data_IF_427867023334
#
_entry.id   IF_427867023334
#
_cell.length_a   1.000
_cell.length_b   1.000
_cell.length_c   1.000
_cell.angle_alpha   90.00
_cell.angle_beta   90.00
_cell.angle_gamma   90.00
#
_symmetry.space_group_name_H-M   'P 1'
#
loop_
_entity.id
_entity.type
_entity.pdbx_description
1 polymer ?
#
# COMPACT_ATOMS: atom_id res chain seq x y z
N UNK A 1 25.60 -33.78 1.67
CA UNK A 1 24.70 -33.08 0.95
C UNK A 1 23.87 -31.60 1.22
N UNK A 2 23.13 -31.96 1.72
CA UNK A 2 22.65 -30.58 2.16
C UNK A 2 23.49 -29.66 2.85
N UNK A 3 24.58 -30.18 4.10
CA UNK A 3 25.23 -29.08 4.79
C UNK A 3 26.40 -28.59 3.33
N UNK A 4 26.90 -29.11 2.43
CA UNK A 4 27.63 -28.55 1.26
C UNK A 4 26.61 -27.66 0.61
N UNK A 5 25.19 -27.91 0.39
CA UNK A 5 24.94 -27.15 -0.75
C UNK A 5 24.49 -25.39 0.27
N UNK A 6 24.20 -25.92 1.73
CA UNK A 6 24.33 -24.78 2.40
C UNK A 6 25.05 -23.90 2.62
N UNK A 7 26.53 -24.58 2.67
CA UNK A 7 28.17 -23.85 2.75
C UNK A 7 28.03 -23.07 1.20
N UNK A 8 27.67 -23.76 -0.12
CA UNK A 8 28.30 -23.30 -1.41
C UNK A 8 26.75 -21.78 -1.56
N UNK A 9 26.40 -21.69 -0.03
CA UNK A 9 25.52 -20.20 -1.09
C UNK A 9 26.39 -18.88 -0.59
N UNK A 10 28.04 -18.79 -0.09
CA UNK A 10 28.89 -18.01 0.13
C UNK A 10 28.14 -16.81 0.68
N UNK A 11 28.31 -15.89 0.74
CA UNK A 11 27.74 -14.33 1.12
C UNK A 11 26.35 -14.06 1.37
N UNK A 12 25.53 -14.60 0.49
CA UNK A 12 24.42 -14.52 0.37
C UNK A 12 23.75 -15.09 1.38
N UNK A 13 23.87 -16.11 1.46
CA UNK A 13 23.41 -17.12 2.48
C UNK A 13 22.17 -17.90 2.51
N UNK A 14 21.04 -18.83 3.13
CA UNK A 14 20.04 -19.76 2.83
C UNK A 14 19.09 -18.87 3.10
N UNK A 15 17.58 -19.36 2.80
CA UNK A 15 16.55 -19.10 2.86
C UNK A 15 15.96 -20.61 3.31
N UNK A 16 15.08 -20.72 4.71
CA UNK A 16 14.24 -21.80 4.67
C UNK A 16 12.98 -21.40 4.45
N UNK A 17 12.38 -22.88 3.68
CA UNK A 17 10.83 -22.28 3.41
C UNK A 17 10.18 -23.82 3.72
N UNK A 18 9.35 -23.88 4.93
CA UNK A 18 8.26 -24.31 5.00
C UNK A 18 6.68 -23.63 5.07
N UNK A 19 5.94 -24.60 4.43
CA UNK A 19 4.37 -24.38 4.70
C UNK A 19 3.87 -25.06 6.00
N UNK A 20 4.24 -25.85 6.84
CA UNK A 20 4.32 -26.82 8.06
C UNK A 20 3.99 -28.64 6.64
N UNK A 21 3.22 -29.33 7.86
CA UNK A 21 3.08 -30.43 7.59
C UNK A 21 1.67 -30.76 7.04
N UNK A 22 0.62 -30.07 7.44
CA UNK A 22 -0.87 -30.10 7.15
C UNK A 22 -0.43 -29.87 5.66
N UNK A 23 0.41 -29.11 4.86
CA UNK A 23 -0.34 -28.43 3.71
C UNK A 23 0.60 -29.30 2.79
N UNK A 24 -0.01 -30.47 1.92
CA UNK A 24 0.02 -31.47 1.69
C UNK A 24 0.01 -31.47 -0.62
N UNK A 25 -1.47 -30.42 -0.80
CA UNK A 25 -1.45 -30.59 -1.90
C UNK A 25 -1.65 -28.81 -2.58
N UNK A 26 -0.34 -28.54 -3.02
CA UNK A 26 -0.15 -27.37 -3.67
C UNK A 26 0.15 -27.97 -5.32
N UNK A 27 -1.10 -26.96 -6.16
CA UNK A 27 -0.80 -27.15 -7.62
C UNK A 27 0.02 -26.93 -8.48
N UNK A 28 0.35 -27.80 -9.15
CA UNK A 28 1.66 -27.44 -10.19
C UNK A 28 1.82 -26.43 -10.48
N UNK A 29 0.57 -25.38 -10.90
CA UNK A 29 0.69 -23.95 -11.16
C UNK A 29 1.52 -23.39 -10.04
N UNK A 30 0.88 -23.10 -8.69
CA UNK A 30 1.41 -22.87 -7.78
C UNK A 30 3.05 -23.05 -6.95
N UNK A 31 3.07 -23.97 -7.36
CA UNK A 31 4.15 -24.62 -6.82
C UNK A 31 5.57 -24.41 -8.29
N UNK A 32 5.10 -24.32 -9.69
CA UNK A 32 5.91 -23.41 -10.38
C UNK A 32 5.95 -22.10 -10.46
N UNK A 33 5.17 -21.44 -9.80
CA UNK A 33 4.96 -19.68 -9.70
C UNK A 33 5.87 -19.87 -8.58
N UNK A 34 6.30 -20.33 -7.72
CA UNK A 34 6.68 -20.34 -6.21
C UNK A 34 7.91 -20.66 -6.77
N UNK A 35 8.69 -21.36 -6.90
CA UNK A 35 9.44 -22.03 -7.56
C UNK A 35 10.54 -21.16 -8.82
N UNK A 36 9.51 -20.26 -9.70
CA UNK A 36 10.29 -19.48 -10.62
C UNK A 36 10.35 -17.90 -9.90
N UNK A 37 9.51 -17.94 -8.66
CA UNK A 37 10.33 -16.47 -7.63
C UNK A 37 11.06 -16.74 -6.94
N UNK A 38 11.67 -17.98 -6.39
CA UNK A 38 12.43 -18.77 -5.84
C UNK A 38 14.25 -18.48 -6.90
N UNK A 39 13.50 -18.96 -7.65
CA UNK A 39 14.62 -18.94 -8.83
C UNK A 39 15.73 -17.51 -9.26
N UNK A 40 15.13 -16.52 -8.67
CA UNK A 40 15.04 -15.03 -9.22
C UNK A 40 15.91 -14.41 -7.94
N UNK A 41 16.06 -14.93 -6.79
CA UNK A 41 17.11 -14.90 -5.41
C UNK A 41 18.61 -15.40 -5.48
N UNK A 42 19.18 -14.31 -5.06
CA UNK A 42 20.82 -15.18 -5.43
C UNK A 42 21.12 -16.07 -4.23
N UNK A 43 20.20 -16.35 -3.14
CA UNK A 43 20.33 -16.98 -1.76
C UNK A 43 19.75 -18.53 -1.92
N UNK A 44 20.59 -19.45 -1.59
CA UNK A 44 20.51 -20.89 -1.54
C UNK A 44 19.12 -20.82 -0.92
N UNK A 45 17.73 -21.77 -1.39
CA UNK A 45 16.87 -22.13 -0.79
C UNK A 45 16.70 -23.68 -0.81
N UNK A 46 15.93 -23.78 1.22
CA UNK A 46 15.89 -25.21 1.30
C UNK A 46 14.75 -25.04 1.38
N UNK A 47 13.60 -26.06 0.39
CA UNK A 47 12.27 -26.11 0.72
C UNK A 47 11.94 -27.20 0.73
N UNK A 48 11.14 -26.93 1.74
CA UNK A 48 10.22 -28.75 2.33
C UNK A 48 9.31 -28.63 1.71
N UNK A 49 8.86 -29.46 0.72
CA UNK A 49 8.10 -29.69 -0.54
C UNK A 49 7.92 -31.37 -0.66
N UNK A 50 6.49 -31.71 -0.57
CA UNK A 50 6.08 -33.05 -0.36
C UNK A 50 5.58 -33.32 -1.79
N UNK A 51 5.58 -32.31 -3.28
CA UNK A 51 4.67 -32.51 -4.51
C UNK A 51 5.64 -33.31 -5.56
N UNK A 52 5.35 -32.94 -6.82
CA UNK A 52 5.67 -33.04 -8.04
C UNK A 52 6.71 -31.89 -8.08
N UNK A 53 7.82 -32.24 -8.27
CA UNK A 53 9.10 -31.16 -8.74
C UNK A 53 8.64 -30.17 -9.91
N UNK A 54 8.50 -28.93 -9.54
CA UNK A 54 8.28 -27.92 -10.17
C UNK A 54 9.02 -28.07 -11.62
N UNK A 55 8.78 -27.40 -13.01
CA UNK A 55 9.35 -27.90 -13.78
C UNK A 55 10.12 -26.54 -13.85
N UNK A 56 10.04 -25.46 -13.12
CA UNK A 56 10.58 -24.33 -13.10
C UNK A 56 11.72 -23.98 -12.11
N UNK A 57 11.95 -25.16 -11.68
CA UNK A 57 12.76 -25.00 -10.29
C UNK A 57 14.01 -24.94 -10.66
N UNK A 58 14.90 -23.71 -9.94
CA UNK A 58 16.23 -23.29 -10.14
C UNK A 58 17.25 -24.26 -9.56
N UNK A 59 18.55 -24.01 -9.92
CA UNK A 59 19.51 -24.63 -9.46
C UNK A 59 19.89 -23.68 -7.75
N UNK A 60 19.95 -22.70 -7.75
CA UNK A 60 19.99 -22.04 -6.12
C UNK A 60 18.51 -22.74 -5.04
N UNK A 61 17.64 -23.71 -5.84
CA UNK A 61 16.86 -23.78 -4.71
C UNK A 61 16.82 -25.96 -4.46
N UNK A 62 16.73 -26.40 -3.65
CA UNK A 62 16.78 -28.16 -3.19
C UNK A 62 15.35 -28.14 -2.81
N UNK A 63 14.60 -29.55 -3.12
CA UNK A 63 13.52 -29.80 -2.08
C UNK A 63 13.69 -30.82 -1.67
N UNK A 64 13.22 -30.64 0.02
CA UNK A 64 13.32 -31.94 0.78
C UNK A 64 11.86 -32.20 1.48
N UNK A 65 11.43 -33.56 1.28
CA UNK A 65 10.51 -33.96 2.02
C UNK A 65 9.99 -33.68 3.28
N UNK A 66 11.37 -33.86 4.36
CA UNK A 66 11.45 -33.17 5.64
C UNK A 66 12.96 -32.33 5.69
N UNK A 67 12.62 -31.30 6.63
CA UNK A 67 14.08 -30.89 7.07
C UNK A 67 14.28 -30.35 8.44
N UNK A 68 15.53 -30.27 8.92
CA UNK A 68 16.04 -30.22 10.20
C UNK A 68 15.80 -28.23 10.39
N UNK A 69 14.18 -28.11 10.37
CA UNK A 69 14.46 -27.30 10.57
C UNK A 69 14.71 -25.59 11.54
N UNK A 70 15.01 -26.11 12.91
CA UNK A 70 15.10 -25.62 13.71
C UNK A 70 16.67 -25.37 13.59
N UNK A 71 17.42 -26.54 13.51
CA UNK A 71 18.83 -26.38 13.33
C UNK A 71 19.08 -25.30 12.40
N UNK A 72 18.42 -25.43 10.95
CA UNK A 72 18.74 -24.79 9.62
C UNK A 72 18.37 -23.19 9.78
N UNK A 73 17.17 -22.82 10.89
CA UNK A 73 17.41 -21.51 11.64
C UNK A 73 18.35 -20.53 12.24
N UNK A 74 18.72 -21.99 13.37
CA UNK A 74 20.04 -21.55 14.13
C UNK A 74 21.42 -21.72 12.99
N UNK A 75 21.14 -21.86 12.03
CA UNK A 75 22.35 -21.69 11.11
C UNK A 75 22.85 -20.28 11.08
N UNK A 76 24.37 -19.90 10.74
CA UNK A 76 24.55 -18.83 11.04
C UNK A 76 24.47 -18.15 9.26
N UNK A 77 24.18 -18.75 8.17
CA UNK A 77 24.09 -18.43 6.93
C UNK A 77 22.34 -18.01 6.66
N UNK A 78 22.22 -18.43 7.77
CA UNK A 78 20.24 -18.12 7.45
C UNK A 78 19.86 -16.59 7.44
N UNK A 79 18.89 -16.52 6.31
CA UNK A 79 18.74 -15.10 6.22
C UNK A 79 17.08 -14.80 6.33
N UNK A 80 16.38 -15.69 6.56
CA UNK A 80 15.28 -15.61 6.27
C UNK A 80 14.67 -16.90 6.40
N UNK A 81 13.36 -16.67 6.69
CA UNK A 81 12.43 -18.10 6.64
C UNK A 81 11.08 -17.50 6.30
N UNK A 82 10.69 -18.28 5.09
CA UNK A 82 9.31 -18.45 4.44
C UNK A 82 8.57 -19.54 4.95
N UNK A 83 7.55 -18.67 5.64
CA UNK A 83 6.63 -19.79 6.51
C UNK A 83 5.52 -19.57 6.34
N UNK A 84 4.39 -20.19 6.25
CA UNK A 84 2.70 -20.53 6.30
C UNK A 84 2.42 -19.60 7.37
N UNK A 85 2.72 -19.34 9.34
CA UNK A 85 2.81 -18.82 10.33
C UNK A 85 2.25 -19.83 11.22
N UNK A 86 2.73 -20.98 11.06
CA UNK A 86 2.42 -21.82 12.41
C UNK A 86 2.94 -21.48 13.40
N UNK A 87 2.61 -21.64 14.84
CA UNK A 87 2.86 -21.19 15.80
C UNK A 87 4.56 -21.15 16.52
N UNK A 88 4.54 -23.31 15.84
CA UNK A 88 5.94 -23.52 16.08
C UNK A 88 6.72 -22.92 15.65
N UNK A 89 7.07 -22.49 14.28
CA UNK A 89 7.88 -22.07 13.18
C UNK A 89 7.78 -20.83 13.62
N UNK A 90 6.97 -20.03 13.92
CA UNK A 90 7.61 -18.46 14.54
C UNK A 90 7.99 -18.81 15.70
N UNK A 91 7.93 -19.64 16.85
CA UNK A 91 8.43 -19.57 17.53
C UNK A 91 10.41 -19.80 17.73
N UNK A 92 10.48 -20.97 17.16
CA UNK A 92 11.93 -21.08 15.98
C UNK A 92 12.19 -20.01 15.49
N UNK A 93 11.81 -19.29 14.57
CA UNK A 93 12.33 -18.22 13.92
C UNK A 93 12.78 -17.00 14.69
N UNK A 94 11.71 -16.90 16.27
CA UNK A 94 11.72 -15.79 17.21
C UNK A 94 13.74 -16.23 18.02
N UNK A 95 13.31 -17.35 18.13
CA UNK A 95 14.65 -17.79 19.59
C UNK A 95 15.83 -17.79 18.57
N UNK A 96 15.51 -17.79 17.16
CA UNK A 96 17.60 -17.83 16.40
C UNK A 96 17.20 -16.35 15.63
N UNK A 97 15.97 -15.48 15.70
CA UNK A 97 16.34 -13.82 15.57
C UNK A 97 16.18 -14.09 13.96
N UNK A 98 15.41 -14.95 13.29
CA UNK A 98 15.48 -15.17 11.71
C UNK A 98 14.20 -14.28 11.40
N UNK A 99 13.63 -13.39 10.32
CA UNK A 99 13.01 -12.37 9.79
C UNK A 99 12.06 -13.19 9.22
N UNK A 100 10.89 -12.97 9.17
CA UNK A 100 9.83 -14.24 8.72
C UNK A 100 8.83 -13.26 7.32
N UNK A 101 8.94 -14.13 6.59
CA UNK A 101 7.92 -14.18 5.07
C UNK A 101 6.62 -15.03 5.41
N UNK A 102 5.90 -14.15 5.64
CA UNK A 102 4.70 -14.74 6.26
C UNK A 102 3.80 -15.44 4.88
N UNK A 103 3.03 -16.04 4.45
CA UNK A 103 2.21 -16.86 3.60
C UNK A 103 0.77 -17.75 4.41
N UNK A 104 -0.10 -17.16 5.15
CA UNK A 104 -1.06 -17.46 6.00
C UNK A 104 -2.05 -18.45 4.91
N UNK A 105 -2.08 -19.66 5.19
CA UNK A 105 -3.16 -20.23 4.63
C UNK A 105 -4.63 -20.41 5.14
N UNK A 106 -4.88 -20.80 6.54
CA UNK A 106 -5.77 -21.19 7.30
C UNK A 106 -5.46 -21.20 8.80
N UNK A 107 -6.99 -21.00 9.23
CA UNK A 107 -7.41 -20.59 10.56
C UNK A 107 -6.29 -19.85 11.17
N UNK A 108 -5.94 -19.83 12.22
CA UNK A 108 -4.71 -18.90 13.67
C UNK A 108 -3.37 -18.55 12.39
N UNK A 109 -2.84 -18.96 11.46
CA UNK A 109 -2.24 -18.50 10.28
C UNK A 109 -2.37 -16.85 10.62
N UNK A 110 -3.03 -16.34 9.70
CA UNK A 110 -3.35 -15.35 9.21
C UNK A 110 -2.92 -14.21 10.68
N UNK A 111 -3.18 -14.18 11.81
CA UNK A 111 -3.36 -13.28 13.24
C UNK A 111 -1.98 -13.56 13.40
N UNK A 112 -1.76 -14.74 13.63
CA UNK A 112 -0.10 -15.36 14.19
C UNK A 112 0.99 -14.39 12.98
N UNK A 113 0.94 -14.31 11.84
CA UNK A 113 1.81 -13.24 10.71
C UNK A 113 1.00 -11.92 11.37
N UNK A 114 0.11 -11.49 11.26
CA UNK A 114 -0.02 -10.25 11.68
C UNK A 114 0.64 -9.57 12.77
N UNK A 115 0.78 -10.60 13.81
CA UNK A 115 0.79 -10.47 15.14
C UNK A 115 2.86 -9.81 14.99
N UNK A 116 3.11 -10.49 14.20
CA UNK A 116 4.77 -10.26 13.53
C UNK A 116 4.71 -9.50 12.57
N UNK A 117 3.91 -9.16 11.78
CA UNK A 117 4.22 -8.04 11.12
C UNK A 117 4.42 -6.47 11.94
N UNK A 118 3.33 -6.76 12.75
CA UNK A 118 2.74 -5.51 14.23
C UNK A 118 4.19 -5.52 14.76
N UNK A 119 5.09 -6.40 14.93
CA UNK A 119 6.21 -6.02 15.59
C UNK A 119 7.45 -6.01 14.69
N UNK A 120 7.26 -5.59 13.59
CA UNK A 120 8.43 -5.68 12.67
C UNK A 120 9.24 -6.93 12.90
N UNK A 121 8.59 -8.26 12.65
CA UNK A 121 9.60 -9.35 12.60
C UNK A 121 9.29 -10.19 11.46
N UNK A 122 8.26 -9.57 10.55
CA UNK A 122 7.36 -10.25 9.47
C UNK A 122 7.09 -8.99 8.44
N UNK A 123 7.26 -9.50 6.89
CA UNK A 123 6.21 -9.64 5.81
C UNK A 123 5.02 -10.15 5.60
N UNK A 124 4.06 -9.82 5.27
CA UNK A 124 2.88 -10.92 4.88
C UNK A 124 2.82 -10.91 3.53
N UNK A 125 2.97 -11.81 2.77
CA UNK A 125 2.88 -12.22 1.29
C UNK A 125 1.04 -12.94 1.09
N UNK A 126 0.26 -12.55 0.11
CA UNK A 126 -0.65 -13.51 0.15
C UNK A 126 -0.16 -14.42 -1.33
N UNK A 127 -0.99 -15.85 -0.74
CA UNK A 127 -0.75 -16.80 -1.77
C UNK A 127 -1.83 -17.13 -3.12
N UNK A 128 -2.69 -15.88 -2.45
CA UNK A 128 -3.80 -16.32 -3.72
C UNK A 128 -3.59 -14.61 -4.59
N UNK A 129 -3.05 -13.77 -3.75
CA UNK A 129 -2.89 -12.47 -4.76
C UNK A 129 -1.72 -12.25 -5.29
N UNK A 130 -2.08 -12.66 -7.08
CA UNK A 130 -0.80 -12.69 -7.76
C UNK A 130 -0.39 -11.20 -7.78
N UNK A 131 0.63 -10.94 -7.40
CA UNK A 131 0.74 -9.71 -7.62
C UNK A 131 1.37 -9.34 -9.06
N UNK A 132 2.02 -10.11 -9.58
CA UNK A 132 2.91 -10.04 -10.67
C UNK A 132 2.31 -10.02 -11.90
N UNK A 133 1.05 -10.81 -11.94
CA UNK A 133 -0.04 -10.93 -13.57
C UNK A 133 -0.50 -8.96 -13.53
N UNK A 134 -1.15 -8.93 -11.43
CA UNK A 134 -2.02 -7.49 -11.34
C UNK A 134 -1.00 -6.36 -11.81
N UNK A 135 0.38 -6.79 -11.98
CA UNK A 135 1.41 -5.27 -11.60
C UNK A 135 1.61 -5.34 -13.15
N UNK A 136 1.94 -6.13 -13.67
CA UNK A 136 2.01 -6.36 -15.40
C UNK A 136 1.01 -6.08 -16.28
N UNK A 137 -0.69 -5.96 -15.67
CA UNK A 137 -1.77 -5.46 -16.36
C UNK A 137 -1.54 -4.35 -15.84
N UNK A 138 -1.42 -3.50 -14.77
CA UNK A 138 -1.41 -2.15 -14.43
C UNK A 138 -0.53 -1.41 -15.22
N UNK A 139 1.16 -2.34 -15.48
CA UNK A 139 1.54 -1.69 -16.57
C UNK A 139 1.61 -1.37 -17.70
N UNK A 140 0.71 -2.73 -18.27
CA UNK A 140 0.18 -2.61 -19.72
C UNK A 140 -0.19 -1.10 -20.09
N UNK A 141 -1.29 -1.06 -18.74
CA UNK A 141 -2.33 -0.16 -18.94
C UNK A 141 -2.17 1.01 -18.89
N UNK A 142 -0.70 1.48 -17.77
CA UNK A 142 0.14 2.65 -18.07
C UNK A 142 0.76 3.29 -19.14
N UNK A 143 1.11 2.46 -19.95
CA UNK A 143 1.92 2.40 -20.95
C UNK A 143 1.09 2.09 -22.09
N UNK A 144 0.04 2.27 -22.21
CA UNK A 144 -1.32 1.90 -22.85
C UNK A 144 -1.73 3.82 -22.86
N UNK A 145 -0.86 4.89 -23.49
CA UNK A 145 -0.96 6.20 -23.99
C UNK A 145 -0.22 6.29 -25.49
N UNK A 146 -1.25 7.23 -26.14
CA UNK A 146 -1.07 7.49 -27.58
C UNK A 146 0.01 8.16 -27.29
N UNK A 147 0.93 8.54 -27.05
CA UNK A 147 2.18 9.01 -26.41
C UNK A 147 3.15 8.81 -25.87
N UNK A 148 4.39 8.27 -25.47
CA UNK A 148 5.39 7.98 -24.36
C UNK A 148 5.49 9.38 -23.69
N UNK A 149 6.13 8.80 -22.83
CA UNK A 149 5.96 10.13 -21.64
C UNK A 149 7.32 11.72 -21.96
N UNK A 150 8.76 10.25 -22.55
CA UNK A 150 9.41 11.24 -23.09
C UNK A 150 8.82 12.31 -23.97
N UNK A 151 8.72 12.19 -25.49
CA UNK A 151 7.68 12.46 -26.20
C UNK A 151 6.77 13.64 -25.90
N UNK A 152 6.26 13.24 -24.63
CA UNK A 152 4.43 13.97 -24.15
C UNK A 152 5.30 15.15 -23.94
N UNK A 153 6.67 14.74 -22.52
CA UNK A 153 7.20 15.69 -22.05
C UNK A 153 8.16 16.89 -23.21
N UNK A 154 8.48 16.46 -24.29
CA UNK A 154 9.26 17.43 -25.49
C UNK A 154 7.96 17.80 -25.82
N UNK A 155 6.95 17.37 -26.43
CA UNK A 155 6.02 18.20 -27.33
C UNK A 155 5.44 19.41 -26.18
N UNK A 156 5.75 19.20 -24.82
CA UNK A 156 4.78 20.39 -24.05
C UNK A 156 6.37 21.75 -23.60
N UNK A 157 7.46 21.25 -24.08
CA UNK A 157 8.69 22.09 -23.37
C UNK A 157 8.44 22.69 -24.94
N UNK A 158 8.28 22.00 -25.78
CA UNK A 158 8.42 23.00 -27.72
C UNK A 158 6.93 23.78 -27.27
N UNK A 159 5.83 22.99 -27.18
CA UNK A 159 4.32 24.26 -27.26
C UNK A 159 4.55 25.35 -26.33
N UNK A 160 5.46 25.32 -25.20
CA UNK A 160 5.73 26.35 -24.22
C UNK A 160 6.37 27.06 -25.03
N UNK A 161 7.98 26.73 -25.65
CA UNK A 161 8.67 27.74 -26.38
C UNK A 161 7.89 28.36 -28.02
N UNK A 162 7.14 27.48 -28.21
CA UNK A 162 6.93 27.99 -29.68
C UNK A 162 5.31 29.16 -29.36
N UNK A 163 4.84 29.08 -28.18
CA UNK A 163 3.74 29.82 -27.93
C UNK A 163 4.42 31.44 -26.67
N UNK A 164 5.76 31.04 -26.80
CA UNK A 164 6.44 32.33 -25.62
C UNK A 164 5.96 32.39 -24.48
N UNK A 165 6.01 31.22 -23.90
CA UNK A 165 5.86 30.94 -22.45
C UNK A 165 4.18 30.51 -21.93
N UNK A 166 3.36 30.19 -23.24
CA UNK A 166 2.17 29.62 -22.60
C UNK A 166 1.24 30.04 -21.64
N UNK A 167 1.26 31.82 -21.89
CA UNK A 167 0.29 32.59 -20.40
C UNK A 167 -0.50 32.04 -20.65
N UNK A 168 -1.39 31.61 -21.72
CA UNK A 168 -2.94 31.60 -21.55
C UNK A 168 -2.88 29.73 -20.60
N UNK A 169 -2.10 29.42 -20.16
CA UNK A 169 -1.87 28.14 -19.91
C UNK A 169 -1.61 28.11 -18.33
N UNK A 170 -1.13 29.28 -17.76
CA UNK A 170 -0.76 29.67 -16.43
C UNK A 170 -2.21 29.85 -15.84
N UNK A 171 -2.23 29.08 -14.31
CA UNK A 171 -3.08 29.66 -13.54
C UNK A 171 -3.78 30.93 -13.51
N UNK A 172 -4.28 31.83 -13.64
CA UNK A 172 -4.73 32.77 -13.56
C UNK A 172 -4.90 33.79 -11.75
N UNK A 173 -4.85 32.56 -10.85
CA UNK A 173 -4.66 32.88 -9.30
C UNK A 173 -3.31 33.18 -9.71
N UNK A 174 -2.42 33.02 -9.80
CA UNK A 174 -0.96 33.73 -9.92
C UNK A 174 -1.11 35.22 -10.11
N UNK A 175 -1.63 35.90 -10.95
CA UNK A 175 -1.86 37.51 -10.99
C UNK A 175 -2.73 38.18 -9.85
N UNK A 176 -3.27 37.21 -9.01
CA UNK A 176 -4.14 37.76 -7.86
C UNK A 176 -3.44 38.08 -6.92
N UNK A 177 -3.94 39.20 -5.97
CA UNK A 177 -3.49 39.59 -4.92
C UNK A 177 -3.97 38.84 -4.20
N UNK A 178 -3.77 38.95 -2.78
CA UNK A 178 -3.92 37.93 -1.72
C UNK A 178 -5.37 37.97 -1.15
N UNK A 179 -6.27 39.59 -1.16
CA UNK A 179 -7.64 39.90 -0.92
C UNK A 179 -8.46 39.83 -2.18
N UNK A 180 -7.77 39.61 -3.52
CA UNK A 180 -9.10 39.16 -4.67
C UNK A 180 -9.26 37.57 -4.79
N UNK A 181 -7.88 36.65 -4.44
CA UNK A 181 -8.04 35.80 -4.27
C UNK A 181 -8.65 34.76 -3.07
N UNK A 182 -8.80 35.57 -1.82
CA UNK A 182 -9.81 34.96 -1.17
C UNK A 182 -11.12 36.00 -1.23
N UNK A 183 -11.76 37.06 -2.14
CA UNK A 183 -12.38 37.22 -2.48
C UNK A 183 -13.62 38.07 -1.28
N UNK A 184 -12.45 38.91 -0.56
CA UNK A 184 -12.53 39.80 0.87
C UNK A 184 -13.72 40.81 0.37
N UNK A 185 -13.79 41.20 -0.79
CA UNK A 185 -14.71 42.50 -1.16
C UNK A 185 -16.11 41.37 -1.17
N UNK A 186 -16.33 40.43 -1.89
CA UNK A 186 -17.70 40.03 -2.34
C UNK A 186 -17.81 39.20 -0.91
N UNK A 187 -17.09 39.03 0.11
CA UNK A 187 -17.62 38.37 1.36
C UNK A 187 -18.20 39.62 2.23
N UNK A 188 -17.49 40.48 1.89
CA UNK A 188 -17.88 41.74 2.65
C UNK A 188 -19.11 42.55 1.90
N UNK A 189 -19.24 42.74 0.94
CA UNK A 189 -20.71 43.09 0.15
C UNK A 189 -21.90 42.20 1.10
N UNK A 190 -21.63 40.94 1.08
CA UNK A 190 -22.28 39.73 1.67
C UNK A 190 -22.88 39.79 3.12
N UNK A 191 -21.84 40.13 3.76
CA UNK A 191 -21.86 41.15 5.45
C UNK A 191 -22.91 41.75 5.23
N UNK A 192 -22.30 42.97 4.91
CA UNK A 192 -23.09 44.11 4.41
C UNK A 192 -24.99 43.90 4.14
N UNK A 193 -25.09 43.00 3.39
CA UNK A 193 -26.45 42.91 3.06
C UNK A 193 -26.92 42.15 3.77
N UNK A 194 -26.18 41.08 4.27
CA UNK A 194 -27.17 40.48 5.89
C UNK A 194 -27.42 41.24 6.71
N UNK A 195 -26.68 42.22 7.17
CA UNK A 195 -26.55 43.14 8.29
C UNK A 195 -27.83 43.94 8.32
N UNK A 196 -28.02 44.56 7.25
CA UNK A 196 -29.05 45.29 6.40
C UNK A 196 -30.60 44.95 6.64
N UNK A 197 -30.71 43.65 6.19
CA UNK A 197 -31.61 42.60 6.34
C UNK A 197 -31.69 42.57 7.75
N UNK A 198 -30.94 42.18 8.55
CA UNK A 198 -31.09 41.92 10.11
C UNK A 198 -31.96 43.06 10.84
N UNK A 199 -30.73 44.20 10.41
CA UNK A 199 -31.46 45.53 10.69
C UNK A 199 -32.93 46.18 10.38
N UNK A 200 -33.03 46.26 9.54
CA UNK A 200 -34.41 46.40 8.64
C UNK A 200 -35.27 45.26 9.53
N UNK A 201 -35.08 44.01 10.01
CA UNK A 201 -36.22 42.96 10.17
C UNK A 201 -36.17 43.52 12.00
N UNK A 202 -35.01 43.61 12.59
CA UNK A 202 -35.22 44.66 13.82
C UNK A 202 -36.13 45.83 14.08
N UNK A 203 -35.65 46.21 13.32
CA UNK A 203 -36.37 48.02 13.23
C UNK A 203 -37.84 47.67 13.04
N UNK A 204 -38.16 46.72 11.95
CA UNK A 204 -40.21 46.89 11.73
C UNK A 204 -40.63 45.78 13.22
N UNK A 205 -39.57 44.66 13.44
CA UNK A 205 -40.23 44.22 14.76
C UNK A 205 -40.59 44.99 15.89
N UNK A 206 -39.61 45.67 16.18
CA UNK A 206 -39.80 46.79 17.44
C UNK A 206 -40.55 48.28 17.17
N UNK A 207 -40.75 48.29 15.77
CA UNK A 207 -41.78 49.25 15.58
C UNK A 207 -43.00 48.74 15.29
N UNK A 208 -43.30 47.32 15.09
CA UNK A 208 -44.59 46.42 15.45
C UNK A 208 -44.79 46.26 17.15
N UNK A 209 -44.18 46.41 18.12
CA UNK A 209 -44.05 46.29 19.01
C UNK A 209 -44.62 47.14 19.99
N UNK A 210 -44.21 48.86 19.16
CA UNK A 210 -44.06 49.82 19.72
C UNK A 210 -45.58 50.19 19.55
N UNK A 211 -46.17 50.12 18.12
CA UNK A 211 -47.26 50.48 17.87
C UNK A 211 -48.72 49.65 18.82
N UNK A 212 -47.89 48.71 18.73
CA UNK A 212 -49.63 47.29 19.43
C UNK A 212 -49.07 47.99 20.94
N UNK A 213 -48.20 48.43 21.70
CA UNK A 213 -47.72 49.07 22.96
C UNK A 213 -48.77 50.56 23.73
N UNK A 214 -48.27 51.08 22.00
CA UNK A 214 -48.75 52.31 22.32
C UNK A 214 -50.58 52.43 22.15
N UNK A 215 -51.37 51.29 21.38
CA UNK A 215 -52.51 51.13 20.81
C UNK A 215 -53.06 51.05 22.56
N UNK A 216 -52.43 50.02 23.20
CA UNK A 216 -53.09 49.14 24.38
C UNK A 216 -53.19 50.56 25.51
N UNK A 217 -52.50 51.53 25.40
CA UNK A 217 -52.32 52.50 26.34
C UNK A 217 -53.52 54.03 26.01
N UNK A 218 -53.97 53.59 24.86
CA UNK A 218 -54.92 54.59 23.97
C UNK A 218 -56.59 53.78 24.68
N UNK A 219 -56.25 52.67 24.82
CA UNK A 219 -57.74 51.57 25.41
C UNK A 219 -57.71 51.74 26.92
N UNK A 220 -57.15 52.07 27.22
CA UNK A 220 -57.05 52.32 28.69
C UNK A 220 -57.28 54.04 29.54
N UNK A 221 -57.34 55.05 28.38
CA UNK A 221 -57.82 56.63 28.63
C UNK A 221 -59.23 56.87 28.86
#
# INVERSE_FOLDING_TARGET
>A
EMEDFVQSSGEHGIVVFSLGSMVRNITDEKANMVASALAQIPQKVLWRFDGKNPDTLGSNTRLYTWLPQNDLLGHPKTKAFIAHGGTNGIYEAIYHGIPIVGIPLFADQPDNINHMVAKGAAVRVDFNTLYKENAMRLSRIQHDQPMKPLDRAVFWIEYVMRNKGAKHLRVAAHDLTWFQYHSLDVIGFLLVCVAAVVFIITKCCLFCCHKTANMGKKKKK
#
